data_IF_713571461309
#
_entry.id   IF_713571461309
#
_cell.length_a   1.000
_cell.length_b   1.000
_cell.length_c   1.000
_cell.angle_alpha   90.00
_cell.angle_beta   90.00
_cell.angle_gamma   90.00
#
_symmetry.space_group_name_H-M   'P 1'
#
loop_
_entity.id
_entity.type
_entity.pdbx_description
1 polymer ?
#
# COMPACT_ATOMS: atom_id res chain seq x y z
N UNK A 1 33.62 -14.10 -44.18
CA UNK A 1 32.76 -13.16 -44.77
C UNK A 1 31.36 -13.69 -44.07
N UNK A 2 31.25 -13.63 -42.62
CA UNK A 2 29.86 -14.15 -42.21
C UNK A 2 30.18 -13.50 -40.63
N UNK A 3 29.45 -12.15 -40.82
CA UNK A 3 29.23 -11.47 -39.95
C UNK A 3 27.97 -9.97 -39.62
N UNK A 4 27.51 -10.89 -40.42
CA UNK A 4 25.99 -9.76 -40.10
C UNK A 4 24.55 -9.99 -40.00
N UNK A 5 24.13 -11.51 -39.29
CA UNK A 5 23.10 -11.95 -39.32
C UNK A 5 22.19 -11.40 -37.30
N UNK A 6 23.50 -11.15 -36.41
CA UNK A 6 23.61 -11.24 -34.87
C UNK A 6 22.75 -10.08 -34.77
N UNK A 7 22.61 -8.72 -35.40
CA UNK A 7 22.45 -7.73 -35.30
C UNK A 7 20.54 -7.49 -35.15
N UNK A 8 20.20 -8.44 -36.16
CA UNK A 8 18.92 -8.12 -36.70
C UNK A 8 17.77 -9.05 -35.87
N UNK A 9 18.55 -10.05 -35.44
CA UNK A 9 17.71 -10.84 -34.47
C UNK A 9 17.52 -10.35 -32.79
N UNK A 10 18.59 -9.56 -32.57
CA UNK A 10 18.63 -8.83 -31.28
C UNK A 10 17.48 -7.25 -31.72
N UNK A 11 17.43 -6.90 -32.25
CA UNK A 11 16.79 -5.66 -32.47
C UNK A 11 15.08 -5.83 -32.32
N UNK A 12 14.94 -7.71 -33.16
CA UNK A 12 13.62 -7.57 -33.32
C UNK A 12 12.74 -8.21 -31.93
N UNK A 13 13.69 -8.85 -31.00
CA UNK A 13 12.93 -9.07 -29.17
C UNK A 13 12.97 -7.88 -28.89
N UNK A 14 13.78 -6.78 -28.83
CA UNK A 14 13.69 -5.38 -27.67
C UNK A 14 12.64 -4.75 -28.67
N UNK A 15 11.79 -4.32 -29.62
CA UNK A 15 11.01 -4.32 -30.21
C UNK A 15 9.25 -5.16 -29.88
N UNK A 16 9.74 -6.29 -29.84
CA UNK A 16 8.29 -7.11 -29.71
C UNK A 16 8.20 -7.15 -28.25
N UNK A 17 9.18 -6.81 -27.08
CA UNK A 17 8.84 -6.79 -25.84
C UNK A 17 8.50 -5.44 -25.46
N UNK A 18 8.50 -3.61 -25.80
CA UNK A 18 7.95 -2.88 -26.21
C UNK A 18 6.94 -3.16 -26.62
N UNK A 19 6.55 -3.40 -27.53
CA UNK A 19 4.97 -3.63 -28.29
C UNK A 19 3.74 -4.18 -27.27
N UNK A 20 4.59 -5.34 -26.73
CA UNK A 20 3.17 -6.08 -25.47
C UNK A 20 3.39 -5.09 -24.32
N UNK A 21 4.61 -4.57 -23.73
CA UNK A 21 4.56 -4.03 -22.71
C UNK A 21 3.17 -2.72 -23.08
N UNK A 22 3.29 -1.87 -24.24
CA UNK A 22 2.82 -0.52 -24.41
C UNK A 22 1.35 -1.08 -24.40
N UNK A 23 0.48 -2.34 -24.98
CA UNK A 23 -0.21 -2.87 -25.39
C UNK A 23 -1.22 -3.63 -24.20
N UNK A 24 -0.23 -3.96 -22.87
CA UNK A 24 -0.63 -4.14 -21.88
C UNK A 24 -0.87 -2.87 -20.93
N UNK A 25 0.10 -2.16 -20.80
CA UNK A 25 -0.23 -1.05 -20.33
C UNK A 25 -1.80 -0.32 -21.02
N UNK A 26 -1.95 -0.13 -22.06
CA UNK A 26 -2.99 0.15 -22.33
C UNK A 26 -4.51 -0.28 -22.53
N UNK A 27 -4.41 -1.27 -22.39
CA UNK A 27 -5.29 -2.14 -21.67
C UNK A 27 -5.94 -2.17 -20.09
N UNK A 28 -4.66 -2.03 -19.59
CA UNK A 28 -5.25 -1.66 -17.92
C UNK A 28 -5.67 -0.11 -17.72
N UNK A 29 -5.17 0.58 -18.90
CA UNK A 29 -5.92 2.08 -18.48
C UNK A 29 -7.34 2.50 -18.93
N UNK A 30 -7.69 1.36 -19.67
CA UNK A 30 -9.08 1.05 -20.33
C UNK A 30 -9.81 0.55 -19.34
N UNK A 31 -9.21 -0.18 -18.94
CA UNK A 31 -10.11 -0.87 -17.48
C UNK A 31 -10.49 -0.08 -16.38
N UNK A 32 -9.44 1.01 -16.17
CA UNK A 32 -9.80 1.94 -15.56
C UNK A 32 -10.34 3.16 -15.86
N UNK A 33 -10.24 3.64 -16.88
CA UNK A 33 -10.72 4.57 -17.59
C UNK A 33 -12.65 4.02 -17.48
N UNK A 34 -13.43 3.24 -17.48
CA UNK A 34 -14.50 2.57 -17.44
C UNK A 34 -14.80 2.98 -15.84
N UNK A 35 -14.57 2.66 -15.47
CA UNK A 35 -14.94 2.60 -13.55
C UNK A 35 -15.77 4.22 -13.16
N UNK A 36 -15.50 5.06 -14.08
CA UNK A 36 -15.89 6.63 -13.80
C UNK A 36 -17.58 6.65 -13.64
N UNK A 37 -18.41 6.01 -13.88
CA UNK A 37 -19.96 6.41 -13.71
C UNK A 37 -21.13 6.19 -12.81
N UNK A 38 -20.31 6.35 -11.29
CA UNK A 38 -20.95 6.54 -10.25
C UNK A 38 -21.92 7.96 -10.19
N UNK A 39 -23.11 7.83 -10.12
CA UNK A 39 -24.07 9.24 -10.07
C UNK A 39 -24.19 10.39 -9.39
N UNK A 40 -23.67 11.13 -9.83
CA UNK A 40 -23.15 12.43 -8.86
C UNK A 40 -23.89 12.21 -7.33
N UNK A 41 -23.20 12.42 -6.27
CA UNK A 41 -23.40 12.29 -4.81
C UNK A 41 -24.06 10.45 -4.30
N UNK A 42 -23.62 9.74 -5.59
CA UNK A 42 -23.30 8.30 -4.41
C UNK A 42 -22.07 7.91 -4.81
N UNK A 43 -21.62 6.87 -4.01
CA UNK A 43 -20.64 6.12 -4.04
C UNK A 43 -21.16 4.56 -4.38
N UNK A 44 -20.75 3.88 -5.23
CA UNK A 44 -20.54 2.14 -5.67
C UNK A 44 -19.74 1.37 -5.06
N UNK A 45 -19.90 0.74 -4.52
CA UNK A 45 -19.02 0.11 -3.71
C UNK A 45 -18.40 -0.91 -5.09
N UNK A 46 -19.58 -2.04 -5.88
CA UNK A 46 -18.83 -2.52 -7.23
C UNK A 46 -17.71 -1.79 -7.96
N UNK A 47 -17.66 -0.50 -7.88
CA UNK A 47 -16.73 0.27 -8.61
C UNK A 47 -15.33 0.11 -8.03
N UNK A 48 -14.79 -0.39 -6.78
CA UNK A 48 -13.97 -0.62 -6.09
C UNK A 48 -13.16 -1.51 -6.60
N UNK A 49 -12.12 -1.56 -6.60
CA UNK A 49 -11.11 -2.60 -7.10
C UNK A 49 -11.35 -3.85 -6.13
N UNK A 50 -11.06 -5.10 -6.38
CA UNK A 50 -11.70 -6.24 -6.21
C UNK A 50 -11.19 -6.76 -5.09
N UNK A 51 -9.98 -6.46 -4.03
CA UNK A 51 -9.85 -7.06 -2.71
C UNK A 51 -11.12 -6.20 -2.22
N UNK A 52 -10.55 -4.71 -1.77
CA UNK A 52 -11.74 -4.18 -1.03
C UNK A 52 -13.24 -4.53 -1.25
N UNK A 53 -13.26 -5.59 -2.53
CA UNK A 53 -14.93 -5.69 -2.65
C UNK A 53 -15.34 -6.77 -2.12
N UNK A 54 -14.44 -7.57 -1.74
CA UNK A 54 -14.73 -9.23 -1.37
C UNK A 54 -14.43 -8.94 0.20
N UNK A 55 -13.50 -7.75 0.60
CA UNK A 55 -13.27 -8.01 2.49
C UNK A 55 -14.21 -6.75 3.05
N UNK A 56 -14.80 -5.38 2.49
CA UNK A 56 -15.16 -4.53 3.00
C UNK A 56 -16.79 -4.30 2.37
N UNK A 57 -17.32 -5.34 1.52
CA UNK A 57 -18.32 -5.04 1.26
C UNK A 57 -18.94 -6.49 1.00
N UNK A 58 -19.99 -6.67 1.56
CA UNK A 58 -20.75 -8.18 1.38
C UNK A 58 -22.83 -7.49 0.43
N UNK A 59 -22.37 -8.51 -0.36
CA UNK A 59 -24.02 -8.35 -0.55
C UNK A 59 -25.16 -8.24 0.30
N UNK A 60 -24.89 -9.33 0.90
CA UNK A 60 -25.83 -9.89 1.97
C UNK A 60 -25.88 -8.97 2.97
N UNK A 61 -24.79 -8.08 3.62
CA UNK A 61 -24.57 -7.48 4.83
C UNK A 61 -23.50 -6.41 4.65
N UNK A 62 -24.06 -5.63 3.71
CA UNK A 62 -22.90 -3.88 3.65
C UNK A 62 -22.94 -3.83 5.21
N UNK A 63 -21.50 -3.36 5.69
CA UNK A 63 -20.89 -2.65 7.09
C UNK A 63 -22.25 -1.62 7.20
N UNK A 64 -22.95 -1.95 7.88
CA UNK A 64 -24.49 -0.82 8.67
C UNK A 64 -23.62 0.19 9.45
N UNK A 65 -22.38 0.41 9.69
CA UNK A 65 -21.77 1.11 10.78
C UNK A 65 -21.39 2.47 10.23
N UNK A 66 -20.58 2.09 9.05
CA UNK A 66 -19.81 3.67 7.74
C UNK A 66 -20.92 4.58 7.64
N UNK A 67 -21.58 3.98 7.10
CA UNK A 67 -22.68 5.15 6.28
C UNK A 67 -24.22 4.51 5.96
N UNK A 68 -25.05 5.72 6.51
CA UNK A 68 -26.47 5.09 6.05
C UNK A 68 -26.46 4.70 5.15
N UNK A 69 -26.73 3.44 4.53
CA UNK A 69 -27.37 2.98 3.14
C UNK A 69 -28.52 3.29 1.99
N UNK A 70 -28.34 3.87 1.25
CA UNK A 70 -29.63 4.35 0.60
C UNK A 70 -29.89 3.31 -0.76
N UNK A 71 -30.88 2.87 -1.24
CA UNK A 71 -31.08 2.36 -2.42
C UNK A 71 -31.52 3.39 -3.67
N UNK A 72 -30.33 3.17 -4.42
CA UNK A 72 -30.66 4.17 -5.34
C UNK A 72 -30.55 3.45 -6.54
N UNK A 73 -30.92 3.80 -7.81
CA UNK A 73 -30.85 3.29 -9.43
C UNK A 73 -29.66 2.30 -9.40
N UNK A 74 -29.54 1.38 -9.99
CA UNK A 74 -28.71 0.50 -10.85
C UNK A 74 -28.10 1.16 -11.56
N UNK A 75 -26.63 1.66 -11.57
CA UNK A 75 -25.90 2.39 -12.33
C UNK A 75 -24.85 1.35 -13.35
N UNK A 76 -25.64 1.27 -14.24
CA UNK A 76 -25.15 0.56 -15.42
C UNK A 76 -23.72 -0.53 -15.14
N UNK A 77 -23.88 -1.88 -15.06
CA UNK A 77 -23.19 -2.78 -15.36
C UNK A 77 -23.74 -3.84 -16.33
N UNK A 78 -23.50 -4.04 -17.35
CA UNK A 78 -23.60 -6.01 -18.36
C UNK A 78 -23.79 -7.06 -16.93
N UNK A 79 -22.94 -6.95 -15.55
CA UNK A 79 -22.67 -7.77 -14.68
C UNK A 79 -23.20 -7.68 -13.78
N UNK A 80 -23.92 -6.29 -13.15
CA UNK A 80 -24.78 -6.10 -12.49
C UNK A 80 -26.27 -6.79 -13.10
N UNK A 81 -27.10 -7.01 -11.99
CA UNK A 81 -28.01 -8.40 -12.85
C UNK A 81 -29.75 -7.34 -13.48
N UNK A 82 -29.01 -6.27 -14.34
CA UNK A 82 -29.57 -5.92 -15.28
C UNK A 82 -29.97 -6.38 -16.70
N UNK A 83 -30.00 -7.53 -16.92
CA UNK A 83 -30.27 -8.23 -17.79
C UNK A 83 -31.62 -8.84 -17.06
N UNK A 84 -31.93 -8.72 -15.98
CA UNK A 84 -33.14 -9.20 -15.71
C UNK A 84 -33.04 -10.19 -14.39
N UNK A 85 -31.64 -9.78 -13.55
CA UNK A 85 -31.45 -10.92 -12.17
C UNK A 85 -31.97 -10.42 -10.84
N UNK A 86 -31.93 -11.27 -10.17
CA UNK A 86 -32.55 -11.02 -8.91
C UNK A 86 -32.16 -10.04 -8.10
N UNK A 87 -30.64 -9.60 -8.52
CA UNK A 87 -30.16 -9.03 -7.22
C UNK A 87 -29.47 -7.28 -7.67
N UNK A 88 -31.06 -6.67 -7.92
CA UNK A 88 -30.89 -5.35 -8.12
C UNK A 88 -31.73 -4.83 -6.93
N UNK A 89 -30.98 -3.98 -6.09
CA UNK A 89 -30.87 -4.15 -4.88
C UNK A 89 -30.09 -3.30 -4.22
N UNK A 90 -28.82 -2.82 -5.03
CA UNK A 90 -27.62 -2.06 -4.57
C UNK A 90 -27.81 -1.23 -3.90
N UNK A 91 -27.74 -1.02 -2.42
CA UNK A 91 -27.46 -0.52 -1.30
C UNK A 91 -26.12 0.30 -1.77
N UNK A 92 -26.13 1.98 -1.76
CA UNK A 92 -25.43 2.91 -2.08
C UNK A 92 -25.25 3.80 -0.93
N UNK A 93 -23.58 4.41 -0.63
CA UNK A 93 -23.15 4.98 0.91
C UNK A 93 -23.75 6.21 -0.24
N UNK A 94 -23.92 7.06 0.43
CA UNK A 94 -23.88 8.49 0.13
C UNK A 94 -22.53 9.40 0.25
N UNK A 95 -22.49 9.76 -0.78
CA UNK A 95 -20.89 10.35 -1.42
C UNK A 95 -20.07 11.14 0.09
N UNK A 96 -21.15 12.15 0.41
CA UNK A 96 -21.09 12.54 1.61
C UNK A 96 -20.92 12.54 2.71
N UNK A 97 -21.53 11.30 3.23
CA UNK A 97 -20.92 10.54 4.62
C UNK A 97 -19.38 9.40 4.11
N UNK A 98 -19.71 8.87 2.96
CA UNK A 98 -18.58 8.18 2.91
C UNK A 98 -17.17 8.81 2.46
N UNK A 99 -16.65 9.64 2.13
CA UNK A 99 -15.90 10.85 1.79
C UNK A 99 -15.58 11.77 3.10
N UNK A 100 -16.23 11.53 4.30
CA UNK A 100 -16.11 12.18 5.25
C UNK A 100 -15.30 10.99 6.40
N UNK A 101 -15.25 10.18 6.03
CA UNK A 101 -14.92 8.69 7.24
C UNK A 101 -13.23 8.89 7.32
N UNK A 102 -12.81 9.46 8.33
CA UNK A 102 -11.02 9.08 8.42
C UNK A 102 -10.52 7.96 8.19
N UNK A 103 -11.67 6.88 8.39
CA UNK A 103 -11.01 5.24 8.17
C UNK A 103 -11.72 4.54 7.30
N UNK A 104 -12.28 5.25 6.21
CA UNK A 104 -13.04 4.74 5.11
C UNK A 104 -11.98 3.17 4.11
N UNK A 105 -11.15 3.20 4.31
CA UNK A 105 -10.40 1.98 3.90
C UNK A 105 -10.02 0.89 4.86
N UNK A 106 -10.39 0.99 6.20
CA UNK A 106 -9.73 0.03 7.12
C UNK A 106 -9.86 -1.46 7.01
N UNK A 107 -11.28 -1.91 5.78
CA UNK A 107 -11.51 -3.45 5.97
C UNK A 107 -10.42 -3.72 4.73
N UNK A 108 -10.02 -3.26 3.59
CA UNK A 108 -9.31 -3.39 2.39
C UNK A 108 -7.75 -3.77 2.90
N UNK A 109 -7.20 -3.46 4.76
CA UNK A 109 -6.28 -3.49 5.09
C UNK A 109 -5.74 -4.91 4.87
N UNK A 110 -5.91 -5.85 4.55
CA UNK A 110 -5.73 -7.58 4.31
C UNK A 110 -5.30 -7.64 3.23
N UNK A 111 -5.37 -6.30 1.93
CA UNK A 111 -5.19 -6.18 0.67
C UNK A 111 -3.68 -6.93 0.43
N UNK A 112 -3.54 -7.16 -0.64
CA UNK A 112 -1.56 -6.89 -1.45
C UNK A 112 -1.41 -5.24 -1.32
N UNK A 113 -0.61 -4.90 -1.08
CA UNK A 113 0.16 -3.85 -1.10
C UNK A 113 -0.25 -2.97 -2.81
N UNK A 114 -0.21 -3.61 -3.53
CA UNK A 114 -0.55 -3.41 -5.25
C UNK A 114 -2.20 -2.67 -5.18
N UNK A 115 -2.88 -3.56 -4.83
CA UNK A 115 -4.70 -3.43 -4.12
C UNK A 115 -4.78 -2.28 -3.62
N UNK A 116 -4.14 -2.45 -2.82
CA UNK A 116 -4.36 -0.91 -1.56
C UNK A 116 -3.92 0.17 -2.12
N UNK A 117 -3.01 0.28 -2.99
CA UNK A 117 -2.67 1.57 -3.92
C UNK A 117 -3.89 1.56 -4.80
N UNK A 118 -4.00 0.99 -5.28
CA UNK A 118 -4.97 1.04 -6.37
C UNK A 118 -6.42 1.48 -5.50
N UNK A 119 -7.13 0.92 -4.31
CA UNK A 119 -8.04 1.34 -3.93
C UNK A 119 -7.68 2.67 -3.26
N UNK A 120 -6.50 3.17 -2.74
CA UNK A 120 -6.36 4.73 -2.23
C UNK A 120 -6.51 5.75 -3.28
N UNK A 121 -5.65 5.55 -4.54
CA UNK A 121 -6.08 6.05 -5.90
C UNK A 121 -7.32 5.90 -6.08
N UNK A 122 -8.11 5.00 -6.18
CA UNK A 122 -9.77 5.07 -6.76
C UNK A 122 -10.25 6.02 -5.49
N UNK A 123 -10.21 5.40 -4.40
CA UNK A 123 -10.62 6.50 -3.31
C UNK A 123 -10.56 8.68 -3.27
N UNK A 124 -9.51 8.84 -3.77
CA UNK A 124 -8.59 9.81 -4.11
C UNK A 124 -9.28 10.67 -4.96
N UNK A 125 -9.73 10.01 -6.17
CA UNK A 125 -10.46 10.50 -7.05
C UNK A 125 -12.15 10.57 -6.91
N UNK A 126 -12.57 10.22 -6.08
CA UNK A 126 -13.85 9.91 -5.84
C UNK A 126 -14.34 10.86 -4.74
N UNK A 127 -13.04 11.19 -4.13
CA UNK A 127 -12.89 11.60 -2.83
C UNK A 127 -12.25 12.96 -2.51
N UNK A 128 -11.67 13.84 -3.41
CA UNK A 128 -10.62 14.35 -3.87
C UNK A 128 -10.50 15.70 -1.79
N UNK A 129 -11.55 15.66 -1.61
CA UNK A 129 -11.79 16.74 -0.51
C UNK A 129 -11.63 15.71 1.05
N UNK A 130 -11.29 14.44 0.63
CA UNK A 130 -11.77 13.39 1.94
C UNK A 130 -10.31 13.94 2.86
N UNK A 131 -10.73 14.27 4.58
CA UNK A 131 -9.91 14.12 5.57
C UNK A 131 -8.89 13.11 5.27
N UNK A 132 -9.50 11.83 5.06
CA UNK A 132 -8.91 10.69 5.57
C UNK A 132 -7.48 10.35 4.14
N UNK A 133 -7.53 11.32 3.18
CA UNK A 133 -6.29 11.51 2.41
C UNK A 133 -5.05 11.84 2.89
N UNK A 134 -5.19 12.57 3.84
CA UNK A 134 -3.77 13.19 4.95
C UNK A 134 -3.88 13.16 5.93
N UNK A 135 -2.85 12.51 6.97
CA UNK A 135 -2.49 12.65 7.86
C UNK A 135 -2.04 14.25 8.52
N UNK A 136 -2.63 14.59 9.50
CA UNK A 136 -2.12 15.93 9.82
C UNK A 136 -1.25 15.56 11.04
N UNK A 137 -0.08 15.57 11.02
CA UNK A 137 0.77 15.41 11.98
C UNK A 137 1.14 16.49 12.80
N UNK A 138 0.50 17.85 12.60
CA UNK A 138 0.49 19.18 13.49
C UNK A 138 0.78 18.72 14.81
N UNK A 139 -1.16 17.95 15.10
CA UNK A 139 -1.26 17.94 17.01
C UNK A 139 -0.01 17.09 17.55
N UNK A 140 0.53 16.21 17.07
CA UNK A 140 2.15 15.38 17.70
C UNK A 140 2.84 16.51 18.53
N UNK A 141 3.38 16.13 19.64
CA UNK A 141 4.39 16.32 20.07
C UNK A 141 5.72 16.15 19.20
N UNK A 142 6.93 17.12 19.54
CA UNK A 142 7.75 16.81 18.61
C UNK A 142 8.75 15.97 19.23
N UNK A 143 8.86 14.79 20.25
CA UNK A 143 9.11 13.89 20.34
C UNK A 143 9.03 12.90 19.74
N UNK A 144 7.94 12.55 18.74
CA UNK A 144 6.97 11.68 17.99
C UNK A 144 7.01 12.16 16.88
N UNK A 145 6.73 13.48 16.63
CA UNK A 145 5.97 14.01 15.07
C UNK A 145 7.24 13.41 14.06
N UNK A 146 8.25 13.62 13.87
CA UNK A 146 9.32 13.41 12.92
C UNK A 146 9.30 11.69 12.78
N UNK A 147 9.57 11.03 14.23
CA UNK A 147 9.40 9.49 13.70
C UNK A 147 8.53 8.98 13.13
N UNK A 148 7.07 9.39 13.78
CA UNK A 148 6.13 8.89 12.77
C UNK A 148 5.89 9.43 11.82
N UNK A 149 6.00 10.22 10.87
CA UNK A 149 6.25 10.91 9.88
C UNK A 149 6.99 9.96 8.55
N UNK A 150 7.79 9.65 9.42
CA UNK A 150 8.96 8.74 8.90
C UNK A 150 8.55 7.20 8.43
N UNK A 151 8.63 6.52 9.94
CA UNK A 151 7.95 4.93 10.53
C UNK A 151 6.55 4.91 9.55
N UNK A 152 5.66 5.87 8.97
CA UNK A 152 4.59 5.51 8.49
C UNK A 152 4.96 5.48 6.95
N UNK A 153 5.89 6.59 6.75
CA UNK A 153 6.29 6.78 5.27
C UNK A 153 6.85 5.14 4.83
N UNK A 154 7.76 4.92 5.24
CA UNK A 154 8.53 3.59 5.56
C UNK A 154 8.19 1.99 5.32
N UNK A 155 7.01 2.40 6.34
CA UNK A 155 5.95 1.09 6.23
C UNK A 155 4.92 0.93 5.03
N UNK A 156 5.00 1.63 4.53
CA UNK A 156 4.56 1.75 2.98
C UNK A 156 3.35 2.30 2.54
N UNK A 157 3.06 3.44 3.92
CA UNK A 157 1.78 4.22 3.89
C UNK A 157 2.55 5.24 2.84
N UNK A 158 2.76 5.23 1.29
CA UNK A 158 2.94 6.56 0.53
C UNK A 158 2.44 7.76 0.54
N UNK A 159 1.00 7.62 1.11
CA UNK A 159 0.67 9.13 0.58
C UNK A 159 0.34 9.83 2.02
N UNK A 160 0.73 8.95 3.26
CA UNK A 160 0.84 9.70 4.58
C UNK A 160 -0.94 9.81 5.20
N UNK A 161 -1.63 9.14 4.77
CA UNK A 161 -3.26 8.79 4.60
C UNK A 161 -3.86 8.51 5.95
N UNK A 162 -4.72 8.70 6.78
CA UNK A 162 -5.17 7.97 7.69
C UNK A 162 -5.62 6.81 7.68
N UNK A 163 -6.29 6.83 6.09
CA UNK A 163 -6.61 5.67 6.01
C UNK A 163 -5.67 4.43 5.91
N UNK A 164 -4.57 4.51 5.71
CA UNK A 164 -3.34 3.50 5.89
C UNK A 164 -2.80 3.38 7.70
N UNK A 165 -2.59 4.57 7.58
CA UNK A 165 -2.06 4.94 9.24
C UNK A 165 -2.81 3.84 9.91
N UNK A 166 -4.15 4.84 10.52
CA UNK A 166 -5.55 4.23 11.43
C UNK A 166 -5.84 2.63 10.66
N UNK A 167 -5.75 1.82 9.82
CA UNK A 167 -5.82 0.80 9.58
C UNK A 167 -4.73 -0.25 10.12
N UNK A 168 -3.33 0.26 10.18
CA UNK A 168 -1.97 -0.37 10.80
C UNK A 168 -2.21 -0.39 12.43
N UNK A 169 -2.33 0.57 12.69
CA UNK A 169 -2.97 0.95 14.18
C UNK A 169 -1.88 0.95 15.05
N UNK A 170 -0.54 1.52 14.21
CA UNK A 170 1.04 1.37 15.08
C UNK A 170 1.38 2.48 15.45
N UNK A 171 2.07 2.72 16.23
CA UNK A 171 3.27 4.42 16.52
C UNK A 171 4.27 3.83 16.76
N UNK A 172 4.80 2.62 16.14
CA UNK A 172 6.25 2.57 15.67
C UNK A 172 7.23 3.08 16.80
N UNK A 173 6.79 2.56 18.12
CA UNK A 173 7.77 2.99 19.42
C UNK A 173 7.94 4.55 19.11
N UNK A 174 7.69 5.28 18.39
CA UNK A 174 7.72 6.70 18.80
C UNK A 174 7.75 7.41 19.96
N UNK A 175 6.64 6.98 20.86
CA UNK A 175 6.39 7.59 22.06
C UNK A 175 6.81 6.90 22.73
N UNK A 176 7.91 5.94 22.92
CA UNK A 176 8.55 5.41 23.44
C UNK A 176 10.08 6.28 24.08
N UNK A 177 10.45 7.08 23.30
CA UNK A 177 11.40 7.69 23.24
C UNK A 177 11.53 9.35 23.80
N UNK A 178 11.64 9.64 24.58
CA UNK A 178 11.91 11.15 24.96
C UNK A 178 10.59 11.91 25.31
N UNK A 179 9.45 11.28 25.03
CA UNK A 179 8.39 12.07 25.18
C UNK A 179 7.90 12.09 26.80
N UNK A 180 7.70 13.16 27.41
CA UNK A 180 7.24 13.33 28.67
C UNK A 180 5.42 12.88 28.51
N UNK A 181 5.42 12.65 30.27
CA UNK A 181 3.74 12.33 30.77
C UNK A 181 2.30 13.60 29.59
N UNK A 182 3.26 14.48 29.90
CA UNK A 182 2.19 15.71 28.66
C UNK A 182 2.07 15.44 27.53
N UNK A 183 3.14 14.74 26.79
CA UNK A 183 3.51 14.92 25.28
C UNK A 183 2.56 13.46 25.01
N UNK A 184 2.32 12.02 25.87
CA UNK A 184 1.56 11.00 25.93
C UNK A 184 0.23 11.15 25.74
N UNK A 185 -0.30 12.53 26.56
CA UNK A 185 -1.86 13.03 26.52
C UNK A 185 -2.29 13.80 25.04
N UNK A 186 -1.50 14.39 24.66
CA UNK A 186 -1.10 14.67 23.16
C UNK A 186 -1.33 13.95 21.60
N UNK A 187 -0.69 12.68 22.04
CA UNK A 187 -0.42 11.70 21.28
C UNK A 187 -2.22 11.24 21.54
N UNK A 188 -2.55 10.63 22.55
CA UNK A 188 -3.92 10.29 22.91
C UNK A 188 -4.77 11.05 21.86
N UNK A 189 -4.89 12.46 22.30
CA UNK A 189 -5.79 13.14 21.86
C UNK A 189 -5.84 13.47 20.08
N UNK A 190 -4.58 13.48 19.42
CA UNK A 190 -4.11 13.42 18.34
C UNK A 190 -4.41 11.64 17.75
N UNK A 191 -5.04 10.72 18.60
CA UNK A 191 -5.09 9.68 17.91
C UNK A 191 -6.77 9.62 17.74
N UNK A 192 -7.34 10.41 19.18
CA UNK A 192 -9.07 10.33 18.82
C UNK A 192 -8.97 11.65 17.85
N UNK A 193 -8.63 12.45 17.46
CA UNK A 193 -9.01 13.19 16.23
C UNK A 193 -8.47 12.57 14.77
N UNK A 194 -7.33 11.78 14.83
CA UNK A 194 -7.21 11.27 13.72
C UNK A 194 -7.72 9.84 13.15
N UNK A 195 -7.95 9.21 13.95
CA UNK A 195 -8.22 7.64 13.90
C UNK A 195 -9.82 7.62 14.21
N UNK A 196 -10.32 9.08 14.86
CA UNK A 196 -12.06 8.60 15.37
C UNK A 196 -11.82 7.56 16.67
N UNK A 197 -10.67 7.55 16.94
CA UNK A 197 -10.93 6.42 18.74
C UNK A 197 -11.03 7.13 19.77
N UNK A 198 -12.34 6.36 20.59
CA UNK A 198 -12.62 6.87 21.76
C UNK A 198 -11.24 7.04 22.50
N UNK A 199 -11.56 7.92 23.82
CA UNK A 199 -10.71 8.08 24.87
C UNK A 199 -9.86 7.45 25.45
N UNK A 200 -10.59 5.54 25.37
CA UNK A 200 -9.61 4.73 25.88
C UNK A 200 -9.27 3.87 25.14
N UNK A 201 -9.23 3.75 24.00
CA UNK A 201 -8.56 3.01 22.97
C UNK A 201 -7.70 4.08 22.76
N UNK A 202 -7.69 5.11 22.49
CA UNK A 202 -6.51 6.16 22.26
C UNK A 202 -5.56 6.28 23.50
N UNK A 203 -5.90 5.93 24.61
CA UNK A 203 -4.86 5.79 25.97
C UNK A 203 -4.02 4.34 25.79
N UNK A 204 -4.85 2.98 25.57
CA UNK A 204 -4.90 1.96 25.59
C UNK A 204 -3.28 2.37 23.94
N UNK A 205 -3.86 2.46 22.84
CA UNK A 205 -2.50 2.97 21.85
C UNK A 205 -1.44 2.76 21.97
N UNK A 206 -1.57 4.41 23.29
CA UNK A 206 -0.12 4.71 23.64
C UNK A 206 0.77 4.07 24.77
N UNK A 207 -0.20 3.37 25.41
CA UNK A 207 0.24 2.33 26.37
C UNK A 207 0.79 1.24 25.65
N UNK A 208 0.36 0.53 24.59
CA UNK A 208 0.65 -0.68 24.25
C UNK A 208 1.60 -0.50 22.90
N UNK A 209 1.76 1.06 21.98
CA UNK A 209 2.07 1.14 21.27
C UNK A 209 1.66 1.13 20.07
N UNK A 210 0.30 0.05 20.04
CA UNK A 210 -0.34 -0.24 18.84
C UNK A 210 -2.10 -0.39 19.29
N UNK A 211 -2.72 -0.71 18.19
CA UNK A 211 -4.40 -0.28 18.29
C UNK A 211 -5.15 -1.13 16.80
N UNK A 212 -6.15 -1.24 17.12
CA UNK A 212 -7.14 -1.60 16.03
C UNK A 212 -8.57 -0.55 15.67
N UNK A 213 -8.77 -0.84 14.59
CA UNK A 213 -10.09 0.05 14.47
C UNK A 213 -11.41 -0.90 13.82
N UNK A 214 -12.76 -0.77 14.57
CA UNK A 214 -13.71 -1.67 14.25
C UNK A 214 -13.72 -2.18 15.60
N UNK A 215 -15.15 -2.11 15.99
CA UNK A 215 -15.88 -2.64 17.58
C UNK A 215 -16.22 -4.35 17.43
N UNK A 216 -14.89 -5.11 17.97
CA UNK A 216 -15.76 -6.05 18.88
C UNK A 216 -16.26 -5.15 20.13
N UNK A 217 -17.84 -5.13 19.12
CA UNK A 217 -18.69 -5.62 20.83
C UNK A 217 -19.20 -6.46 21.17
N UNK A 218 -18.45 -7.20 21.29
CA UNK A 218 -18.18 -8.30 22.13
C UNK A 218 -17.38 -8.62 22.85
N UNK A 219 -18.11 -8.35 24.61
CA UNK A 219 -17.52 -8.73 25.45
C UNK A 219 -16.77 -10.33 25.24
N UNK A 220 -15.49 -9.72 24.56
CA UNK A 220 -14.77 -11.13 24.26
C UNK A 220 -13.22 -11.33 24.92
N UNK A 221 -12.89 -11.20 26.36
CA UNK A 221 -11.29 -11.26 26.74
C UNK A 221 -10.51 -10.22 26.22
N UNK A 222 -9.95 -9.79 26.59
CA UNK A 222 -8.90 -9.47 26.85
C UNK A 222 -8.04 -10.11 27.07
N UNK A 223 -7.20 -11.47 26.27
CA UNK A 223 -6.33 -11.96 26.75
C UNK A 223 -4.93 -11.35 27.10
N UNK A 224 -4.84 -10.54 27.83
CA UNK A 224 -3.34 -9.73 28.17
C UNK A 224 -2.50 -11.01 28.78
N UNK A 225 -2.12 -11.69 27.84
CA UNK A 225 -0.72 -12.11 28.33
C UNK A 225 0.89 -11.94 27.67
N UNK A 226 0.72 -10.45 27.84
CA UNK A 226 1.53 -9.56 28.01
C UNK A 226 2.80 -9.46 29.44
N UNK A 227 2.88 -11.05 29.80
CA UNK A 227 3.32 -11.09 31.22
C UNK A 227 5.18 -10.61 30.68
N UNK A 228 5.23 -9.46 31.09
CA UNK A 228 6.75 -9.45 30.86
C UNK A 228 7.65 -9.72 32.11
N UNK A 229 8.14 -11.46 31.42
CA UNK A 229 8.62 -12.12 31.92
C UNK A 229 10.34 -11.42 31.91
N UNK A 230 10.51 -10.90 32.66
CA UNK A 230 12.18 -10.35 33.03
C UNK A 230 13.31 -11.39 32.74
N UNK A 231 12.98 -12.20 31.79
CA UNK A 231 14.45 -13.50 31.50
C UNK A 231 15.95 -12.67 31.27
N UNK A 232 17.12 -13.32 31.76
CA UNK A 232 18.10 -13.38 31.29
C UNK A 232 18.03 -12.86 29.28
N UNK A 233 19.18 -12.18 29.17
CA UNK A 233 19.03 -11.17 27.83
C UNK A 233 19.17 -12.31 26.29
N UNK A 234 18.10 -12.43 26.15
CA UNK A 234 17.49 -13.59 25.00
C UNK A 234 18.25 -13.02 24.14
N UNK A 235 19.05 -14.05 23.28
CA UNK A 235 19.95 -13.16 22.19
C UNK A 235 18.93 -12.81 20.91
N UNK A 236 19.39 -11.36 20.69
CA UNK A 236 18.16 -10.79 19.49
C UNK A 236 18.24 -11.59 18.81
N UNK A 237 16.70 -11.63 18.33
CA UNK A 237 16.51 -12.41 17.35
C UNK A 237 16.93 -11.71 15.95
N UNK A 238 17.67 -12.25 15.23
CA UNK A 238 17.93 -12.13 14.04
C UNK A 238 16.88 -11.50 13.30
N UNK A 239 16.94 -10.02 12.93
CA UNK A 239 15.63 -8.96 12.58
C UNK A 239 16.17 -9.05 11.14
N UNK A 240 14.73 -9.66 10.25
CA UNK A 240 15.19 -9.82 8.95
C UNK A 240 15.20 -8.49 8.02
N UNK A 241 16.30 -8.80 7.00
CA UNK A 241 16.89 -8.06 6.19
C UNK A 241 16.11 -6.97 5.75
N UNK A 242 15.94 -5.51 6.36
CA UNK A 242 15.51 -4.58 5.87
C UNK A 242 14.92 -4.70 4.12
N UNK A 243 14.44 -3.91 3.74
CA UNK A 243 14.05 -4.20 1.76
C UNK A 243 15.34 -3.20 1.75
N UNK A 244 15.40 -2.25 2.29
CA UNK A 244 16.99 -1.36 1.37
C UNK A 244 18.47 -2.36 1.94
N UNK A 245 18.33 -3.05 2.91
CA UNK A 245 19.54 -4.04 3.48
C UNK A 245 19.67 -4.54 1.73
N UNK A 246 17.95 -5.44 1.59
CA UNK A 246 18.40 -6.81 0.24
C UNK A 246 18.70 -5.39 -0.98
N UNK A 247 18.06 -4.11 -0.91
CA UNK A 247 18.53 -3.63 -2.43
C UNK A 247 19.66 -3.25 -2.33
N UNK A 248 20.94 -3.01 -1.43
CA UNK A 248 21.78 -2.94 -1.45
C UNK A 248 22.76 -4.01 -1.83
N UNK A 249 22.13 -4.92 -1.67
CA UNK A 249 23.37 -6.39 -2.08
C UNK A 249 22.62 -6.47 -3.04
N UNK A 250 21.38 -6.48 -3.62
CA UNK A 250 21.43 -6.65 -5.18
C UNK A 250 21.86 -5.75 -6.15
N UNK A 251 21.67 -4.14 -5.89
CA UNK A 251 23.07 -3.22 -6.34
C UNK A 251 24.17 -3.95 -6.17
N UNK A 252 24.47 -4.45 -5.16
CA UNK A 252 26.59 -4.47 -5.58
C UNK A 252 26.44 -5.92 -5.69
N UNK A 253 25.47 -6.92 -6.06
CA UNK A 253 25.95 -8.20 -6.71
C UNK A 253 25.89 -8.08 -8.10
N UNK A 254 24.90 -7.08 -8.71
CA UNK A 254 24.99 -6.69 -10.15
C UNK A 254 26.28 -5.50 -10.60
N UNK A 255 26.69 -5.06 -10.18
CA UNK A 255 27.62 -4.10 -10.08
C UNK A 255 29.15 -5.02 -9.93
N UNK A 256 29.37 -5.94 -9.16
CA UNK A 256 30.01 -7.05 -9.18
C UNK A 256 30.27 -7.85 -10.55
N UNK A 257 29.00 -8.09 -11.29
CA UNK A 257 28.91 -9.19 -12.14
C UNK A 257 29.00 -8.28 -13.39
N UNK A 258 28.56 -7.03 -13.58
CA UNK A 258 29.03 -6.14 -14.21
C UNK A 258 30.17 -5.65 -14.83
N UNK A 259 31.07 -5.85 -13.44
CA UNK A 259 32.80 -5.24 -13.82
C UNK A 259 33.03 -6.46 -14.17
N UNK A 260 32.77 -7.65 -13.44
CA UNK A 260 33.54 -9.12 -13.93
C UNK A 260 33.64 -9.47 -15.53
N UNK A 261 32.40 -9.22 -16.37
CA UNK A 261 32.05 -9.21 -17.31
C UNK A 261 32.67 -7.88 -18.62
N UNK A 262 32.74 -6.81 -17.69
CA UNK A 262 33.70 -6.15 -18.70
C UNK A 262 34.74 -6.71 -18.47
N UNK A 263 35.57 -7.29 -17.51
CA UNK A 263 36.91 -7.08 -17.31
C UNK A 263 37.26 -8.86 -18.22
N UNK A 264 36.27 -9.45 -18.24
CA UNK A 264 37.00 -10.63 -18.66
C UNK A 264 36.34 -10.55 -20.75
N UNK A 265 35.57 -9.58 -21.01
CA UNK A 265 35.58 -9.19 -22.43
C UNK A 265 36.53 -8.49 -23.00
N UNK A 266 37.78 -7.23 -22.32
CA UNK A 266 38.49 -6.33 -22.11
C UNK A 266 39.58 -7.77 -22.24
N UNK A 267 40.00 -8.66 -21.50
CA UNK A 267 40.62 -9.74 -21.45
C UNK A 267 40.69 -10.27 -22.83
N UNK A 268 39.87 -11.23 -23.14
CA UNK A 268 39.22 -11.96 -24.63
C UNK A 268 39.30 -10.80 -25.46
N UNK A 269 39.09 -9.64 -25.80
CA UNK A 269 39.58 -8.30 -26.91
C UNK A 269 41.00 -8.66 -26.95
N UNK A 270 41.67 -8.28 -25.48
CA UNK A 270 43.14 -7.85 -25.73
C UNK A 270 44.19 -9.45 -26.25
N UNK A 271 43.31 -10.56 -26.13
CA UNK A 271 44.15 -11.68 -26.91
C UNK A 271 44.47 -12.07 -27.76
N UNK A 272 42.73 -11.28 -28.70
CA UNK A 272 42.17 -11.22 -30.24
C UNK A 272 43.15 -10.58 -30.76
N UNK A 273 43.57 -9.09 -30.21
CA UNK A 273 44.51 -8.30 -31.18
C UNK A 273 46.15 -8.62 -31.14
N UNK A 274 46.47 -9.82 -29.80
CA UNK A 274 48.14 -10.15 -29.98
C UNK A 274 47.98 -11.24 -31.47
N UNK A 275 46.80 -11.96 -31.46
CA UNK A 275 47.53 -12.97 -32.00
C UNK A 275 46.96 -12.35 -33.84
N UNK A 276 46.46 -11.22 -33.99
CA UNK A 276 46.20 -10.79 -35.42
C UNK A 276 47.84 -9.93 -35.68
N UNK A 277 48.47 -9.51 -34.67
CA UNK A 277 49.65 -9.25 -34.88
C UNK A 277 50.91 -9.77 -34.99
N UNK A 278 50.70 -11.15 -34.53
CA UNK A 278 51.65 -12.65 -34.69
C UNK A 278 51.32 -13.00 -36.26
N UNK A 279 50.51 -13.09 -37.12
CA UNK A 279 50.09 -13.39 -38.33
C UNK A 279 50.59 -12.26 -39.31
N UNK A 280 50.52 -11.30 -39.13
CA UNK A 280 50.87 -10.11 -39.75
C UNK A 280 52.11 -9.88 -40.55
N UNK A 281 53.16 -10.58 -39.25
CA UNK A 281 55.19 -10.61 -39.12
C UNK A 281 55.71 -11.66 -39.99
N UNK A 282 54.29 -12.68 -40.12
CA UNK A 282 54.81 -14.01 -41.02
C UNK A 282 54.41 -14.15 -42.46
#
# INVERSE_FOLDING_TARGET
MRFQDHGLITSTIVVVILIAKIRADCSLNAALYTRETSTPGFVDPVTVPACFFNTCWHYSSPPPEICPLVNGPCLNNSDATDNGGTKCGMKLYTRDCYCNLKTGLHCAWSCSWTSWWDTEDWYAKLCPQSPALRLDFSGLPKCARQCLDDAIFEYGCLTQSSNCFCARGNLFKCHENSCSAGDWKKIEDWLQYACDLDATKAKLAVEQGTFTIGDETGAGAATATATRVSGPPSRKPQQPPTWDEIFIFVILALTILGGLGLWIYSCAAGRQRHTWRTSAES
#
